data_IF_967891938088
#
_entry.id   IF_967891938088
#
_cell.length_a   1.000
_cell.length_b   1.000
_cell.length_c   1.000
_cell.angle_alpha   90.00
_cell.angle_beta   90.00
_cell.angle_gamma   90.00
#
_symmetry.space_group_name_H-M   'P 1'
#
loop_
_entity.id
_entity.type
_entity.pdbx_description
1 polymer ?
#
# COMPACT_ATOMS: atom_id res chain seq x y z
N UNK A 1 -5.73 -42.03 57.17
CA UNK A 1 -6.00 -41.89 55.58
C UNK A 1 -7.14 -40.56 55.22
N UNK A 2 -7.13 -40.23 53.94
CA UNK A 2 -7.89 -38.74 53.71
C UNK A 2 -6.71 -37.72 53.58
N UNK A 3 -6.70 -37.31 52.53
CA UNK A 3 -7.36 -37.60 51.10
C UNK A 3 -6.62 -36.28 50.20
N UNK A 4 -6.23 -36.77 48.71
CA UNK A 4 -5.48 -35.93 47.63
C UNK A 4 -6.31 -34.72 47.27
N UNK A 5 -5.14 -33.99 47.59
CA UNK A 5 -5.37 -32.19 46.74
C UNK A 5 -5.57 -32.64 45.37
N UNK A 6 -6.81 -32.37 44.87
CA UNK A 6 -6.67 -32.25 43.03
C UNK A 6 -6.66 -30.77 43.21
N UNK A 7 -5.23 -31.12 42.54
CA UNK A 7 -4.89 -29.56 42.13
C UNK A 7 -5.72 -29.07 41.03
N UNK A 8 -6.57 -27.88 41.43
CA UNK A 8 -7.66 -27.26 40.44
C UNK A 8 -6.98 -26.69 38.95
N UNK A 9 -7.21 -27.15 37.87
CA UNK A 9 -6.83 -26.80 36.55
C UNK A 9 -8.16 -25.70 36.81
N UNK A 10 -7.66 -24.57 36.71
CA UNK A 10 -8.46 -23.61 36.73
C UNK A 10 -9.31 -22.93 35.45
N UNK A 11 -10.05 -22.38 34.97
CA UNK A 11 -11.33 -22.46 33.81
C UNK A 11 -10.15 -21.77 32.79
N UNK A 12 -9.34 -21.12 32.88
CA UNK A 12 -8.20 -21.61 31.62
C UNK A 12 -7.90 -22.33 31.27
N UNK A 13 -7.32 -23.68 31.66
CA UNK A 13 -6.91 -24.41 31.29
C UNK A 13 -8.24 -25.50 30.58
N UNK A 14 -9.21 -25.49 31.11
CA UNK A 14 -10.30 -26.18 30.77
C UNK A 14 -11.14 -25.26 29.06
N UNK A 15 -10.82 -23.96 29.13
CA UNK A 15 -11.36 -23.35 27.79
C UNK A 15 -10.48 -23.57 26.85
N UNK A 16 -9.27 -23.20 26.97
CA UNK A 16 -7.79 -24.10 26.03
C UNK A 16 -8.21 -25.65 25.68
N UNK A 17 -8.64 -26.39 26.52
CA UNK A 17 -8.36 -27.85 25.69
C UNK A 17 -9.44 -27.79 25.34
N UNK A 18 -11.16 -27.18 25.36
CA UNK A 18 -12.19 -26.92 24.99
C UNK A 18 -11.98 -26.53 23.29
N UNK A 19 -11.18 -25.62 23.26
CA UNK A 19 -11.01 -24.62 21.83
C UNK A 19 -10.14 -25.81 20.79
N UNK A 20 -9.26 -25.93 21.52
CA UNK A 20 -8.46 -27.61 20.68
C UNK A 20 -8.73 -28.56 20.00
N UNK A 21 -9.90 -29.15 21.12
CA UNK A 21 -10.80 -30.01 20.94
C UNK A 21 -11.76 -29.75 19.59
N UNK A 22 -12.20 -28.63 20.00
CA UNK A 22 -13.13 -27.74 18.45
C UNK A 22 -12.81 -28.04 17.37
N UNK A 23 -11.23 -28.09 16.72
CA UNK A 23 -10.32 -28.39 15.95
C UNK A 23 -10.08 -26.50 15.45
N UNK A 24 -10.52 -25.78 16.58
CA UNK A 24 -9.90 -24.25 16.34
C UNK A 24 -8.37 -24.58 16.47
N UNK A 25 -7.83 -24.18 14.74
CA UNK A 25 -6.31 -24.40 14.47
C UNK A 25 -5.76 -22.94 15.28
N UNK A 26 -4.18 -23.48 16.47
CA UNK A 26 -3.88 -22.52 16.67
C UNK A 26 -3.48 -21.07 15.59
N UNK A 27 -3.93 -20.38 15.68
CA UNK A 27 -3.62 -18.56 15.34
C UNK A 27 -1.83 -18.78 15.11
N UNK A 28 -1.42 -20.16 14.26
CA UNK A 28 0.20 -19.94 14.64
C UNK A 28 0.00 -19.11 13.45
N UNK A 29 0.17 -17.69 13.43
CA UNK A 29 0.45 -16.70 12.38
C UNK A 29 1.37 -17.26 12.45
N UNK A 30 2.35 -17.51 11.51
CA UNK A 30 3.49 -17.13 11.28
C UNK A 30 3.83 -15.96 11.28
N UNK A 31 4.83 -15.50 12.12
CA UNK A 31 5.32 -14.25 12.42
C UNK A 31 6.52 -14.14 11.26
N UNK A 32 6.53 -12.99 10.24
CA UNK A 32 7.23 -12.58 9.14
C UNK A 32 8.41 -12.43 9.39
N UNK A 33 9.48 -12.95 10.12
CA UNK A 33 10.80 -12.69 10.24
C UNK A 33 11.36 -11.44 9.92
N UNK A 34 11.21 -11.50 8.33
CA UNK A 34 11.64 -10.22 7.89
C UNK A 34 10.94 -10.00 6.77
N UNK A 35 10.86 -8.41 6.01
CA UNK A 35 9.68 -7.88 5.17
C UNK A 35 10.34 -7.18 4.29
N UNK A 36 10.52 -7.49 2.81
CA UNK A 36 10.70 -6.98 1.88
C UNK A 36 9.44 -6.11 1.11
N UNK A 37 9.32 -5.13 1.30
CA UNK A 37 8.00 -4.26 0.79
C UNK A 37 8.21 -3.38 -0.45
N UNK A 38 7.51 -3.19 -1.87
CA UNK A 38 8.00 -2.44 -2.70
C UNK A 38 6.19 -1.95 -3.15
N UNK A 39 6.12 -0.83 -2.98
CA UNK A 39 5.18 -0.36 -3.12
C UNK A 39 5.40 1.02 -4.37
N UNK A 40 3.90 1.08 -5.05
CA UNK A 40 3.78 1.86 -5.86
C UNK A 40 2.96 3.14 -5.87
N UNK A 41 2.35 4.23 -6.07
CA UNK A 41 1.27 5.17 -5.88
C UNK A 41 1.14 5.62 -6.87
N UNK A 42 0.31 5.58 -7.52
CA UNK A 42 -0.42 6.17 -8.97
C UNK A 42 -1.55 6.61 -8.07
N UNK A 43 -1.66 8.19 -7.81
CA UNK A 43 -2.50 8.92 -7.60
C UNK A 43 -3.04 10.78 -8.51
N UNK A 44 -4.74 10.20 -8.72
CA UNK A 44 -5.05 11.30 -9.71
C UNK A 44 -5.93 12.05 -9.02
N UNK A 45 -5.09 13.66 -8.62
CA UNK A 45 -5.84 14.79 -7.65
C UNK A 45 -6.61 15.59 -8.41
N UNK A 46 -8.07 15.40 -8.38
CA UNK A 46 -9.11 16.48 -9.41
C UNK A 46 -9.49 17.52 -8.44
N UNK A 47 -9.30 18.68 -9.08
CA UNK A 47 -9.33 20.14 -8.24
C UNK A 47 -10.49 20.41 -8.79
N UNK A 48 -11.75 21.14 -8.42
CA UNK A 48 -12.56 21.96 -9.66
C UNK A 48 -13.39 21.03 -10.47
N UNK A 49 -13.37 19.60 -10.19
CA UNK A 49 -13.92 18.58 -11.07
C UNK A 49 -12.35 18.00 -12.21
N UNK A 50 -12.30 18.29 -13.55
CA UNK A 50 -11.40 18.16 -14.49
C UNK A 50 -10.53 19.26 -14.55
N UNK A 51 -11.20 20.31 -13.90
CA UNK A 51 -10.16 21.74 -14.72
C UNK A 51 -8.68 21.60 -14.42
N UNK A 52 -8.76 21.53 -12.84
CA UNK A 52 -7.14 21.06 -12.73
C UNK A 52 -7.02 19.46 -11.96
N UNK A 53 -6.13 18.77 -13.03
CA UNK A 53 -5.86 17.29 -12.53
C UNK A 53 -4.26 17.28 -12.43
N UNK A 54 -3.49 16.97 -10.94
CA UNK A 54 -2.38 16.77 -10.90
C UNK A 54 -2.51 14.93 -10.64
N UNK A 55 -1.20 14.39 -11.09
CA UNK A 55 -0.78 13.35 -11.21
C UNK A 55 0.44 13.41 -10.80
N UNK A 56 0.50 12.31 -9.32
CA UNK A 56 1.39 11.83 -8.36
C UNK A 56 2.02 10.50 -8.97
N UNK A 57 3.30 10.01 -9.08
CA UNK A 57 3.77 8.93 -9.12
C UNK A 57 4.88 8.49 -7.82
N UNK A 58 4.35 7.56 -7.27
CA UNK A 58 5.66 7.49 -5.80
C UNK A 58 5.86 6.14 -5.57
N UNK A 59 7.10 6.30 -5.58
CA UNK A 59 7.95 4.79 -5.46
C UNK A 59 8.42 4.81 -3.63
N UNK A 60 7.89 3.66 -3.47
CA UNK A 60 8.23 3.33 -2.05
C UNK A 60 9.10 2.43 -1.46
N UNK A 61 9.59 2.08 -0.56
CA UNK A 61 10.34 0.60 -0.41
C UNK A 61 10.40 0.76 1.16
N UNK A 62 9.62 -0.16 1.81
CA UNK A 62 8.99 -1.16 2.86
C UNK A 62 8.56 0.43 3.15
N UNK A 63 8.27 1.63 4.22
CA UNK A 63 7.70 2.71 4.49
C UNK A 63 8.11 3.96 4.16
N UNK A 64 9.80 3.71 3.30
CA UNK A 64 10.24 5.42 2.56
C UNK A 64 10.29 5.51 1.14
N UNK A 65 9.64 6.33 0.96
CA UNK A 65 9.85 6.83 -0.31
C UNK A 65 10.98 7.06 -1.17
N UNK A 66 11.25 6.71 -1.83
CA UNK A 66 12.34 6.66 -3.08
C UNK A 66 12.64 8.07 -3.35
N UNK A 67 11.35 7.83 -4.73
CA UNK A 67 11.37 9.15 -5.72
C UNK A 67 10.10 9.21 -5.71
N UNK A 68 9.26 10.21 -6.21
CA UNK A 68 8.41 10.60 -6.95
C UNK A 68 8.36 11.47 -8.47
N UNK A 69 7.30 11.31 -9.60
CA UNK A 69 6.81 11.99 -10.69
C UNK A 69 6.05 13.03 -9.77
N UNK A 70 5.56 14.48 -10.12
CA UNK A 70 4.48 15.78 -9.79
C UNK A 70 4.30 16.05 -11.08
N UNK A 71 3.24 15.86 -11.82
CA UNK A 71 2.94 16.78 -13.11
C UNK A 71 2.92 18.05 -12.96
N UNK A 72 3.24 18.63 -11.97
CA UNK A 72 3.37 20.14 -11.64
C UNK A 72 4.86 20.61 -11.93
N UNK A 73 5.55 19.46 -11.68
CA UNK A 73 7.25 19.73 -11.20
C UNK A 73 7.08 19.16 -12.94
N UNK A 74 7.10 18.23 -13.43
CA UNK A 74 7.13 17.65 -14.74
C UNK A 74 8.47 16.44 -14.75
N UNK A 75 8.97 16.06 -13.86
CA UNK A 75 9.61 15.70 -14.01
C UNK A 75 9.99 14.28 -12.84
N UNK A 76 11.12 13.35 -12.46
CA UNK A 76 11.52 12.34 -11.48
C UNK A 76 11.82 13.39 -10.44
N UNK A 77 11.93 13.23 -8.87
CA UNK A 77 12.13 13.91 -7.79
C UNK A 77 12.79 13.03 -7.15
N UNK A 78 13.98 12.77 -6.48
CA UNK A 78 14.88 12.22 -5.57
C UNK A 78 14.40 12.41 -4.29
N UNK A 79 13.99 11.72 -3.43
CA UNK A 79 13.76 11.97 -1.60
C UNK A 79 14.55 11.02 -0.68
N UNK A 80 15.32 10.49 -0.97
CA UNK A 80 16.30 10.26 -0.76
C UNK A 80 17.69 9.68 -1.97
N UNK A 81 18.85 9.41 -1.14
CA UNK A 81 20.27 9.21 -2.04
C UNK A 81 19.58 8.23 -3.05
N UNK A 82 18.94 6.81 -2.59
CA UNK A 82 18.84 5.99 -3.86
C UNK A 82 18.07 6.53 -4.92
N UNK A 83 17.12 6.73 -4.50
CA UNK A 83 15.68 7.92 -5.23
C UNK A 83 16.28 8.97 -6.05
N UNK A 84 17.04 9.58 -5.53
CA UNK A 84 18.24 10.53 -6.62
C UNK A 84 18.85 10.08 -7.35
N UNK A 85 19.82 9.02 -7.27
CA UNK A 85 20.26 8.22 -8.37
C UNK A 85 18.99 7.35 -9.53
N UNK A 86 18.16 6.87 -9.01
CA UNK A 86 17.24 6.39 -10.02
C UNK A 86 16.31 7.94 -10.84
N UNK A 87 16.32 8.84 -10.19
CA UNK A 87 15.47 9.90 -10.82
C UNK A 87 16.42 10.69 -12.01
N UNK A 88 17.96 10.69 -11.73
CA UNK A 88 18.72 10.87 -12.67
C UNK A 88 18.44 10.13 -14.09
N UNK A 89 18.15 8.94 -13.65
CA UNK A 89 18.21 7.75 -14.59
C UNK A 89 16.86 7.76 -15.43
N UNK A 90 16.03 7.93 -14.82
CA UNK A 90 14.63 8.12 -15.26
C UNK A 90 14.45 9.29 -16.47
N UNK A 91 14.84 10.27 -15.92
CA UNK A 91 14.75 11.79 -16.20
C UNK A 91 16.07 12.13 -17.41
N UNK A 92 17.03 10.66 -17.38
CA UNK A 92 17.49 10.79 -19.10
C UNK A 92 16.92 10.02 -19.66
N UNK A 93 15.93 9.55 -19.55
CA UNK A 93 15.42 8.09 -20.92
C UNK A 93 13.82 9.28 -21.02
N UNK A 94 13.69 10.07 -21.95
CA UNK A 94 12.46 11.13 -22.99
C UNK A 94 11.30 10.07 -23.05
N UNK A 95 11.57 8.97 -23.31
CA UNK A 95 10.33 8.23 -23.64
C UNK A 95 9.52 7.85 -21.77
N UNK A 96 10.44 7.52 -20.96
CA UNK A 96 9.83 7.65 -19.32
C UNK A 96 9.18 8.88 -18.93
N UNK A 97 9.80 10.23 -19.32
CA UNK A 97 9.81 11.16 -19.19
C UNK A 97 8.09 11.89 -19.30
N UNK A 98 8.36 11.66 -20.54
CA UNK A 98 7.08 11.94 -21.61
C UNK A 98 5.86 10.83 -21.09
N UNK A 99 5.72 10.10 -21.14
CA UNK A 99 4.56 8.61 -21.00
C UNK A 99 4.46 9.40 -19.06
N UNK A 100 5.08 9.52 -18.47
CA UNK A 100 4.49 9.92 -17.04
C UNK A 100 3.98 11.58 -16.83
N UNK A 101 4.41 12.53 -18.01
CA UNK A 101 3.85 13.84 -18.65
C UNK A 101 2.75 13.18 -18.94
N UNK A 102 2.51 12.19 -19.61
CA UNK A 102 1.11 12.23 -20.29
C UNK A 102 -0.17 11.49 -19.66
N UNK A 103 0.69 11.11 -18.59
CA UNK A 103 -0.30 10.16 -17.77
C UNK A 103 -1.74 11.00 -16.69
N UNK A 104 -1.30 12.30 -17.01
CA UNK A 104 -2.50 13.65 -16.14
C UNK A 104 -3.74 13.25 -17.60
N UNK A 105 -3.83 12.66 -18.86
CA UNK A 105 -4.74 13.15 -19.54
C UNK A 105 -4.91 11.76 -20.25
N UNK A 106 -3.77 10.62 -20.23
CA UNK A 106 -4.32 8.99 -20.69
C UNK A 106 -4.73 7.97 -19.50
N UNK A 107 -4.10 8.77 -18.37
CA UNK A 107 -4.50 8.01 -17.25
C UNK A 107 -5.72 8.56 -16.24
N UNK A 108 -5.45 10.02 -16.10
CA UNK A 108 -6.23 10.36 -15.07
C UNK A 108 -7.52 11.07 -15.43
N UNK A 109 -7.59 11.51 -16.65
CA UNK A 109 -8.80 11.81 -16.81
C UNK A 109 -9.41 11.22 -17.27
N UNK A 110 -8.63 10.27 -18.25
CA UNK A 110 -9.48 8.96 -18.99
C UNK A 110 -10.15 7.99 -17.64
N UNK A 111 -9.50 7.88 -16.88
CA UNK A 111 -10.45 7.07 -15.65
C UNK A 111 -11.22 7.86 -14.70
N UNK A 112 -11.47 9.25 -14.42
CA UNK A 112 -12.25 9.89 -14.07
C UNK A 112 -13.64 9.74 -14.73
N UNK A 113 -13.86 9.82 -16.29
CA UNK A 113 -15.00 9.73 -16.73
C UNK A 113 -15.33 8.57 -16.99
N UNK A 114 -14.69 7.01 -16.71
CA UNK A 114 -14.89 5.76 -17.07
C UNK A 114 -15.26 5.56 -15.34
N UNK A 115 -14.85 5.92 -14.07
CA UNK A 115 -14.74 5.39 -12.52
C UNK A 115 -16.04 6.26 -11.77
N UNK A 116 -16.23 7.33 -12.61
CA UNK A 116 -16.56 8.52 -11.68
C UNK A 116 -18.30 8.01 -11.57
N UNK A 117 -18.70 7.38 -12.63
CA UNK A 117 -20.28 7.35 -13.12
C UNK A 117 -20.94 6.17 -11.69
N UNK A 118 -19.88 5.61 -11.79
CA UNK A 118 -20.12 4.22 -10.62
C UNK A 118 -19.36 3.67 -9.66
N UNK A 119 -18.78 5.22 -9.29
CA UNK A 119 -17.70 5.11 -7.47
C UNK A 119 -18.10 6.18 -7.15
N UNK A 120 -18.20 7.43 -8.11
CA UNK A 120 -18.06 8.85 -7.25
C UNK A 120 -19.60 9.12 -7.05
N UNK A 121 -20.51 8.97 -7.99
CA UNK A 121 -22.02 9.08 -8.49
C UNK A 121 -22.53 8.07 -8.08
N UNK A 122 -22.31 6.90 -7.62
CA UNK A 122 -23.22 5.98 -7.18
C UNK A 122 -23.81 6.50 -5.84
N UNK A 123 -24.77 6.74 -5.89
CA UNK A 123 -26.02 6.73 -4.76
C UNK A 123 -26.96 5.59 -4.98
#
# INVERSE_FOLDING_TARGET
MGSGGARGGGPVLVALVALVALGAPPAHGEELSRIFQGAYKFECHFLNGTEHVRYLEKYIYNREQLLHFDSDVGHYVGDNPVGEFQAKIWNSKEEILEDARASVDTYCRHNYGVVTPFSVDRR
#
